data_IF_990995863026
#
_entry.id   IF_990995863026
#
_cell.length_a   1.000
_cell.length_b   1.000
_cell.length_c   1.000
_cell.angle_alpha   90.00
_cell.angle_beta   90.00
_cell.angle_gamma   90.00
#
_symmetry.space_group_name_H-M   'P 1'
#
loop_
_entity.id
_entity.type
_entity.pdbx_description
1 polymer ?
#
# COMPACT_ATOMS: atom_id res chain seq x y z
N UNK A 1 -24.69 -3.86 11.98
CA UNK A 1 -23.83 -3.23 10.75
C UNK A 1 -22.74 -3.48 11.24
N UNK A 2 -21.69 -4.44 10.73
CA UNK A 2 -19.89 -4.96 10.66
C UNK A 2 -19.33 -3.60 9.98
N UNK A 3 -18.32 -2.55 9.79
CA UNK A 3 -18.06 -1.84 9.93
C UNK A 3 -16.60 -2.97 9.52
N UNK A 4 -16.07 -2.78 8.12
CA UNK A 4 -14.94 -3.51 7.78
C UNK A 4 -14.05 -1.98 7.04
N UNK A 5 -12.79 -1.59 7.94
CA UNK A 5 -11.70 -0.46 7.76
C UNK A 5 -11.11 -1.02 6.27
N UNK A 6 -10.97 -2.17 5.88
CA UNK A 6 -10.16 -2.78 5.09
C UNK A 6 -11.15 -3.80 4.52
N UNK A 7 -11.85 -3.57 3.61
CA UNK A 7 -12.90 -4.63 3.29
C UNK A 7 -12.40 -5.43 1.95
N UNK A 8 -10.99 -5.11 0.80
CA UNK A 8 -10.39 -6.30 0.32
C UNK A 8 -9.21 -7.48 1.45
N UNK A 9 -9.18 -7.21 2.04
CA UNK A 9 -8.38 -7.95 2.92
C UNK A 9 -9.18 -9.04 3.34
N UNK A 10 -8.60 -10.54 3.13
CA UNK A 10 -9.68 -11.30 3.71
C UNK A 10 -8.03 -12.27 3.89
N UNK A 11 -8.82 -14.12 4.63
CA UNK A 11 -7.92 -14.88 5.46
C UNK A 11 -6.67 -15.56 4.41
N UNK A 12 -7.09 -15.38 2.56
CA UNK A 12 -5.88 -15.73 1.88
C UNK A 12 -4.65 -14.90 1.88
N UNK A 13 -4.77 -13.59 2.42
CA UNK A 13 -3.91 -12.87 1.92
C UNK A 13 -3.21 -12.81 2.95
N UNK A 14 -3.33 -13.12 4.58
CA UNK A 14 -2.47 -13.68 5.58
C UNK A 14 -2.01 -15.43 5.40
N UNK A 15 -2.90 -16.28 5.05
CA UNK A 15 -3.03 -17.41 4.96
C UNK A 15 -2.69 -18.28 3.67
N UNK A 16 -1.86 -17.65 2.99
CA UNK A 16 -1.24 -17.72 1.61
C UNK A 16 -0.89 -19.67 1.42
N UNK A 17 -1.74 -20.23 0.84
CA UNK A 17 -1.62 -21.40 -0.15
C UNK A 17 -0.61 -21.81 -0.82
N UNK A 18 -0.11 -22.90 -1.07
CA UNK A 18 0.84 -23.06 -2.38
C UNK A 18 0.63 -22.63 -3.38
N UNK A 19 -0.71 -23.02 -4.18
CA UNK A 19 -1.43 -22.39 -5.44
C UNK A 19 -1.17 -20.47 -5.24
N UNK A 20 -1.68 -19.84 -4.45
CA UNK A 20 -1.37 -18.15 -4.18
C UNK A 20 -0.39 -17.63 -3.71
N UNK A 21 1.09 -18.23 -3.68
CA UNK A 21 2.45 -17.81 -3.10
C UNK A 21 2.71 -16.77 -4.30
N UNK A 22 2.65 -16.91 -6.10
CA UNK A 22 2.88 -16.24 -6.57
C UNK A 22 1.26 -15.42 -7.25
N UNK A 23 0.69 -15.03 -6.77
CA UNK A 23 -0.28 -14.25 -6.81
C UNK A 23 -0.24 -12.83 -6.86
N UNK A 24 1.14 -12.18 -7.12
CA UNK A 24 1.28 -10.64 -6.94
C UNK A 24 -0.29 -9.95 -6.51
N UNK A 25 -1.59 -9.83 -6.93
CA UNK A 25 -2.26 -9.15 -6.73
C UNK A 25 -2.83 -9.29 -4.89
N UNK A 26 -2.51 -10.63 -4.61
CA UNK A 26 -2.80 -10.62 -3.23
C UNK A 26 -1.74 -10.00 -2.10
N UNK A 27 -0.37 -10.14 -2.63
CA UNK A 27 0.68 -9.12 -2.23
C UNK A 27 0.39 -7.78 -2.28
N UNK A 28 0.32 -7.10 -3.27
CA UNK A 28 0.19 -6.09 -3.60
C UNK A 28 -1.16 -5.35 -2.50
N UNK A 29 -2.13 -6.19 -2.48
CA UNK A 29 -3.73 -5.80 -1.39
C UNK A 29 -3.13 -5.78 -0.01
N UNK A 30 -2.14 -6.55 0.39
CA UNK A 30 -1.65 -6.37 1.61
C UNK A 30 -0.61 -5.03 2.09
N UNK A 31 0.08 -4.89 0.97
CA UNK A 31 0.84 -4.03 1.17
C UNK A 31 -0.02 -2.50 0.53
N UNK A 32 -1.13 -2.15 0.44
CA UNK A 32 -1.85 -1.06 -0.37
C UNK A 32 -1.58 0.27 0.81
N UNK A 33 -1.94 1.29 0.16
CA UNK A 33 -1.91 2.56 1.40
C UNK A 33 -3.29 2.45 2.16
N UNK A 34 -4.16 1.94 1.80
CA UNK A 34 -5.78 1.75 2.41
C UNK A 34 -5.67 0.66 3.34
N UNK A 35 -4.42 -0.37 3.18
CA UNK A 35 -3.94 -1.21 4.73
C UNK A 35 -3.18 0.03 5.65
N UNK A 36 -2.20 0.23 5.25
CA UNK A 36 -1.45 1.34 5.87
C UNK A 36 -2.36 2.52 6.89
N UNK A 37 -3.14 3.03 5.89
CA UNK A 37 -4.02 4.32 6.68
C UNK A 37 -4.89 3.57 7.69
N UNK A 38 -5.75 2.00 7.38
CA UNK A 38 -6.02 1.46 8.45
C UNK A 38 -5.17 0.97 9.77
N UNK A 39 -4.37 0.62 9.38
CA UNK A 39 -3.33 0.58 10.78
C UNK A 39 -2.81 1.66 11.42
N UNK A 40 -2.92 2.59 10.79
CA UNK A 40 -2.70 3.86 11.87
C UNK A 40 -3.65 4.57 12.63
N UNK A 41 -5.14 4.21 11.54
CA UNK A 41 -6.09 5.21 12.33
C UNK A 41 -6.52 3.79 13.46
N UNK A 42 -6.30 2.44 13.69
CA UNK A 42 -6.55 1.66 14.61
C UNK A 42 -5.09 1.81 15.61
N UNK A 43 -4.29 2.25 15.44
CA UNK A 43 -3.64 2.63 16.28
C UNK A 43 -3.41 4.14 16.71
N UNK A 44 -4.01 4.81 16.32
CA UNK A 44 -4.28 6.28 16.71
C UNK A 44 -5.52 5.88 17.63
N UNK A 45 -6.40 5.36 18.19
CA UNK A 45 -7.32 4.44 19.08
C UNK A 45 -7.22 3.69 19.75
N UNK A 46 -6.25 3.67 19.72
CA UNK A 46 -5.50 2.73 20.46
C UNK A 46 -5.74 1.09 20.77
N UNK A 47 -6.47 0.58 19.66
CA UNK A 47 -6.65 -0.78 19.13
C UNK A 47 -5.69 -1.90 18.97
N UNK A 48 -4.70 -0.96 18.35
CA UNK A 48 -2.94 -1.75 18.03
C UNK A 48 -2.11 -0.92 18.73
N UNK A 49 -0.85 -1.75 18.90
CA UNK A 49 0.45 -0.91 19.64
C UNK A 49 0.67 -0.06 18.73
N UNK A 50 1.94 1.23 19.14
CA UNK A 50 2.35 2.19 19.01
C UNK A 50 2.93 1.13 17.54
N UNK A 51 3.84 0.32 17.63
CA UNK A 51 4.31 -0.45 16.63
C UNK A 51 4.02 -0.62 15.63
N UNK A 52 2.48 -0.57 15.06
CA UNK A 52 1.96 -0.98 14.61
C UNK A 52 1.97 0.10 12.93
N UNK A 53 2.52 1.75 13.29
CA UNK A 53 2.79 2.50 12.78
C UNK A 53 3.91 2.36 11.97
N UNK A 54 4.73 1.97 12.68
CA UNK A 54 5.76 1.57 11.37
C UNK A 54 5.67 0.01 10.34
N UNK A 55 4.68 -0.82 10.49
CA UNK A 55 3.94 -1.71 9.28
C UNK A 55 3.24 -0.64 8.71
N UNK A 56 2.33 0.42 9.13
CA UNK A 56 1.44 1.15 8.34
C UNK A 56 2.53 2.41 7.59
N UNK A 57 3.63 2.62 8.01
CA UNK A 57 4.35 4.00 6.92
C UNK A 57 5.48 2.64 6.04
N UNK A 58 5.33 1.18 6.60
CA UNK A 58 5.89 0.33 5.29
C UNK A 58 5.31 0.43 4.01
N UNK A 59 3.70 -0.12 4.30
CA UNK A 59 2.99 -0.48 3.76
C UNK A 59 2.48 0.64 2.50
N UNK A 60 2.46 2.58 3.19
CA UNK A 60 2.24 3.12 2.22
C UNK A 60 3.51 3.56 1.57
N UNK A 61 5.11 3.27 1.80
CA UNK A 61 6.21 3.27 1.31
C UNK A 61 6.19 2.08 -0.05
N UNK A 62 5.65 0.59 0.22
CA UNK A 62 5.49 0.22 -1.10
C UNK A 62 4.50 0.11 -1.78
N UNK A 63 3.21 0.47 -1.76
CA UNK A 63 2.11 1.12 -2.65
C UNK A 63 2.33 1.79 -3.04
N UNK A 64 3.31 3.15 -2.68
CA UNK A 64 3.83 3.91 -3.60
C UNK A 64 5.07 3.99 -4.66
N UNK A 65 5.92 3.01 -4.18
CA UNK A 65 7.45 2.77 -4.79
C UNK A 65 6.57 1.64 -6.02
N UNK A 66 5.57 0.98 -5.87
CA UNK A 66 4.81 -0.30 -6.87
C UNK A 66 3.94 0.61 -7.69
N UNK A 67 3.15 1.63 -7.22
CA UNK A 67 2.61 2.60 -8.27
C UNK A 67 3.60 3.20 -9.33
N UNK A 68 4.68 3.49 -9.03
CA UNK A 68 5.82 4.64 -9.18
C UNK A 68 6.22 3.56 -10.67
N UNK A 69 6.70 1.97 -10.49
CA UNK A 69 7.21 1.35 -10.93
C UNK A 69 6.43 0.85 -12.34
N UNK A 70 4.76 0.74 -11.72
CA UNK A 70 3.67 0.14 -12.61
C UNK A 70 2.52 0.83 -12.83
N UNK A 71 3.23 1.90 -12.89
CA UNK A 71 2.21 2.79 -13.97
C UNK A 71 1.59 2.46 -15.49
N UNK A 72 0.98 2.58 -16.00
CA UNK A 72 0.08 2.61 -17.29
C UNK A 72 -0.83 3.73 -18.20
N UNK A 73 -0.23 4.89 -17.33
CA UNK A 73 -1.17 6.33 -18.25
C UNK A 73 0.22 7.47 -17.86
N UNK A 74 0.12 8.44 -18.65
CA UNK A 74 0.58 9.26 -18.26
C UNK A 74 0.59 10.42 -17.40
N UNK A 75 -0.25 10.50 -16.91
CA UNK A 75 -0.77 11.34 -15.74
C UNK A 75 -1.60 10.75 -15.21
N UNK A 76 -2.03 10.55 -13.78
CA UNK A 76 -2.56 10.54 -12.79
C UNK A 76 -3.03 11.25 -11.52
N UNK A 77 -4.21 12.06 -11.64
CA UNK A 77 -4.72 13.47 -10.73
C UNK A 77 -4.66 12.82 -9.52
N UNK A 78 -5.33 11.53 -9.08
CA UNK A 78 -5.21 11.05 -7.87
C UNK A 78 -3.67 10.40 -7.06
N UNK A 79 -3.21 9.93 -8.10
CA UNK A 79 -2.10 9.22 -7.65
C UNK A 79 -0.92 9.23 -8.42
N UNK A 80 -0.15 10.84 -7.96
CA UNK A 80 0.83 11.23 -9.28
C UNK A 80 2.02 9.86 -9.23
N UNK A 81 2.50 9.22 -8.01
CA UNK A 81 3.24 8.21 -7.96
C UNK A 81 2.89 7.09 -9.49
N UNK A 82 1.22 7.31 -9.04
CA UNK A 82 0.98 6.64 -10.47
C UNK A 82 1.07 6.41 -11.98
N UNK A 83 1.89 7.49 -12.90
CA UNK A 83 1.94 8.42 -13.53
C UNK A 83 3.27 8.17 -14.03
N UNK A 84 3.57 8.29 -15.42
CA UNK A 84 4.76 8.61 -16.12
C UNK A 84 6.45 8.93 -15.45
N UNK A 85 6.88 8.39 -15.23
CA UNK A 85 8.21 9.06 -14.82
C UNK A 85 8.80 9.99 -15.72
N UNK A 86 8.71 10.98 -15.13
CA UNK A 86 9.70 12.40 -16.08
C UNK A 86 10.58 13.06 -15.26
N UNK A 87 11.23 13.86 -15.37
CA UNK A 87 12.41 15.03 -14.81
C UNK A 87 11.24 15.63 -13.84
N UNK A 88 10.10 16.04 -14.42
CA UNK A 88 9.44 17.31 -13.71
C UNK A 88 7.95 16.45 -12.56
N UNK A 89 8.26 15.19 -12.63
CA UNK A 89 7.35 14.40 -11.91
C UNK A 89 7.99 13.77 -9.93
N UNK A 90 7.14 14.03 -9.47
CA UNK A 90 7.80 13.16 -8.13
C UNK A 90 8.55 11.77 -7.61
N UNK A 91 8.37 11.24 -8.83
CA UNK A 91 9.73 9.96 -8.94
C UNK A 91 11.06 9.94 -8.05
N UNK A 92 11.78 10.86 -8.68
CA UNK A 92 13.14 10.84 -8.09
C UNK A 92 13.47 11.45 -7.05
N UNK A 93 12.51 12.18 -6.23
CA UNK A 93 12.80 12.87 -5.21
C UNK A 93 12.04 11.57 -4.19
N UNK A 94 10.93 10.39 -4.32
CA UNK A 94 10.56 9.65 -3.73
C UNK A 94 11.78 8.37 -3.60
N UNK A 95 12.33 8.20 -4.82
CA UNK A 95 13.38 7.23 -5.20
C UNK A 95 14.69 6.86 -4.62
N UNK A 96 14.82 8.78 -3.90
CA UNK A 96 16.32 8.99 -3.29
C UNK A 96 16.15 8.74 -2.05
N UNK A 97 15.03 8.77 -0.97
CA UNK A 97 14.30 8.06 -0.08
C UNK A 97 13.94 7.26 0.13
N UNK A 98 13.90 6.26 -0.64
CA UNK A 98 13.68 4.79 -0.60
C UNK A 98 14.73 3.86 -0.28
#
# INVERSE_FOLDING_TARGET
>A
MIHRVVKKLISKHVHVSRLNKMNVKLAVQVLSQSVGSALGYLTALNHLPSSANNTADFCIKIDDLFDSLNSRVLLNRIKPLLSAACSSSKHLEEWRIS
#
